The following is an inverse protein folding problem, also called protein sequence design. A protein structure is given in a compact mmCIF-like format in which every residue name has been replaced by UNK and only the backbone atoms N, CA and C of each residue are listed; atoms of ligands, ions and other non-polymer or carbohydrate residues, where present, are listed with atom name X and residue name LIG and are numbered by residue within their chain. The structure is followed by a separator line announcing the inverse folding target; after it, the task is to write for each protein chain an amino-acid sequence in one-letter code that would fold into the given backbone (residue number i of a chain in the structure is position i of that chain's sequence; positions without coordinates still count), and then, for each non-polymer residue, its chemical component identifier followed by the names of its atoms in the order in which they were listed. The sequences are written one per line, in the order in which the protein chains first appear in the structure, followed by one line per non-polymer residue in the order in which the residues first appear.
data_IF_153259762174
#
_entry.id   IF_153259762174
#
_cell.length_a   1.000
_cell.length_b   1.000
_cell.length_c   1.000
_cell.angle_alpha   90.00
_cell.angle_beta   90.00
_cell.angle_gamma   90.00
#
_symmetry.space_group_name_H-M   'P 1'
#
loop_
_entity.id
_entity.type
_entity.pdbx_description
1 polymer ?
#
# COMPACT_ATOMS: atom_id res chain seq x y z
N UNK A 1 -8.07 -14.47 36.64
CA UNK A 1 -7.78 -12.61 36.19
C UNK A 1 -8.15 -12.16 35.21
N UNK A 2 -8.45 -10.56 35.72
CA UNK A 2 -9.23 -10.01 34.96
C UNK A 2 -8.49 -9.64 33.56
N UNK A 3 -8.52 -9.71 32.42
CA UNK A 3 -8.06 -9.02 30.94
C UNK A 3 -8.64 -7.32 31.28
N UNK A 4 -7.58 -6.50 30.62
CA UNK A 4 -8.02 -5.42 30.67
C UNK A 4 -8.71 -4.63 29.65
N UNK A 5 -8.13 -5.47 28.47
CA UNK A 5 -8.83 -5.09 27.07
C UNK A 5 -9.80 -6.28 26.60
N UNK A 6 -10.71 -6.40 25.95
CA UNK A 6 -11.01 -7.64 24.92
C UNK A 6 -10.31 -7.26 23.22
N UNK A 7 -9.70 -6.41 23.44
CA UNK A 7 -8.46 -6.48 22.12
C UNK A 7 -7.91 -5.34 22.30
N UNK A 8 -6.54 -5.53 21.74
CA UNK A 8 -5.64 -4.45 22.21
C UNK A 8 -4.95 -4.25 20.32
N UNK A 9 -4.65 -3.25 19.86
CA UNK A 9 -3.96 -2.92 18.32
C UNK A 9 -3.09 -2.46 18.77
N UNK A 10 -1.66 -2.59 18.18
CA UNK A 10 -0.60 -1.81 18.21
C UNK A 10 -0.38 -1.63 17.09
N UNK A 11 -0.30 -0.26 16.46
CA UNK A 11 0.15 0.67 15.86
C UNK A 11 -0.98 1.49 15.37
N UNK A 12 -0.85 2.76 15.13
CA UNK A 12 -2.57 3.35 14.65
C UNK A 12 -2.43 3.97 13.27
N UNK A 13 -1.45 3.46 12.68
CA UNK A 13 -1.37 3.56 11.20
C UNK A 13 -3.01 3.05 10.26
N UNK A 14 -2.93 3.00 9.19
CA UNK A 14 -4.63 2.46 8.51
C UNK A 14 -5.17 1.75 8.87
N UNK A 15 -4.44 0.31 8.82
CA UNK A 15 -5.02 -0.72 8.91
C UNK A 15 -5.54 -1.22 10.85
N UNK A 16 -4.34 -0.48 12.01
CA UNK A 16 -5.23 -0.43 13.22
C UNK A 16 -6.08 0.48 13.60
N UNK A 17 -6.13 1.63 13.15
CA UNK A 17 -7.16 2.49 13.25
C UNK A 17 -8.86 2.07 12.74
N UNK A 18 -8.35 1.39 11.79
CA UNK A 18 -9.64 0.93 11.13
C UNK A 18 -9.71 -0.67 11.71
N UNK A 19 -9.14 -1.48 12.10
CA UNK A 19 -9.30 -2.37 13.16
C UNK A 19 -9.77 -2.38 14.40
N UNK A 20 -9.23 -1.22 15.32
CA UNK A 20 -9.71 -0.52 16.21
C UNK A 20 -11.57 -0.24 16.35
N UNK A 21 -11.38 0.51 15.34
CA UNK A 21 -12.67 1.42 15.23
C UNK A 21 -13.48 0.69 14.85
N UNK A 22 -13.96 -0.43 14.24
CA UNK A 22 -14.85 -1.97 14.17
C UNK A 22 -14.71 -2.60 15.09
N UNK A 23 -13.79 -2.84 15.56
CA UNK A 23 -14.02 -3.90 17.14
C UNK A 23 -14.48 -3.06 18.39
N UNK A 24 -14.59 -2.00 18.23
CA UNK A 24 -14.99 -0.77 19.21
C UNK A 24 -16.45 -0.81 19.13
N UNK A 25 -16.84 -0.37 17.76
CA UNK A 25 -18.17 0.01 17.42
C UNK A 25 -18.93 -1.55 17.64
N UNK A 26 -18.21 -2.42 17.33
CA UNK A 26 -19.25 -3.98 18.08
C UNK A 26 -19.27 -3.90 19.55
N UNK A 27 -19.01 -2.81 20.31
CA UNK A 27 -19.04 -2.97 21.50
C UNK A 27 -18.00 -4.04 22.38
N UNK A 28 -16.61 -4.26 21.64
CA UNK A 28 -15.17 -4.50 22.29
C UNK A 28 -14.71 -3.70 23.40
N UNK A 29 -14.45 -3.77 24.18
CA UNK A 29 -13.18 -3.27 25.13
C UNK A 29 -11.99 -2.86 24.22
N UNK A 30 -11.59 -1.57 23.07
CA UNK A 30 -10.87 -1.93 22.29
C UNK A 30 -9.67 -0.71 22.78
N UNK A 31 -8.12 -1.35 22.67
CA UNK A 31 -7.02 -0.20 23.12
C UNK A 31 -5.95 -0.03 21.43
N UNK A 32 -6.10 1.07 21.29
CA UNK A 32 -5.20 1.51 20.20
C UNK A 32 -4.19 2.05 20.99
N UNK A 33 -2.84 1.46 20.49
CA UNK A 33 -1.55 2.27 20.98
C UNK A 33 -0.82 2.49 19.70
N UNK A 34 -0.13 3.47 19.90
CA UNK A 34 0.82 4.42 19.29
C UNK A 34 2.27 4.70 19.70
N UNK A 35 3.62 4.48 19.23
CA UNK A 35 4.80 4.91 19.93
C UNK A 35 4.66 5.95 19.89
N UNK A 36 4.68 7.04 18.94
CA UNK A 36 4.87 8.95 18.34
C UNK A 36 3.67 8.82 19.11
N UNK A 37 3.95 10.42 19.02
CA UNK A 37 2.79 11.30 19.46
C UNK A 37 2.32 11.65 18.19
N UNK A 38 0.87 12.31 18.49
CA UNK A 38 -0.05 12.36 16.80
C UNK A 38 -0.44 14.10 17.22
N UNK A 39 -0.59 14.89 15.83
CA UNK A 39 0.28 13.80 14.19
C UNK A 39 1.62 13.71 14.26
N UNK A 40 1.78 12.03 13.95
CA UNK A 40 3.11 12.23 13.38
C UNK A 40 3.62 11.89 11.99
N UNK A 41 4.25 12.88 11.10
CA UNK A 41 4.79 12.17 9.86
C UNK A 41 5.07 10.58 9.53
N UNK A 42 4.74 9.89 8.33
CA UNK A 42 4.97 8.95 7.93
C UNK A 42 5.28 9.09 6.48
N UNK A 43 6.45 8.75 6.19
CA UNK A 43 7.11 8.51 4.92
C UNK A 43 6.08 7.60 3.80
N UNK A 44 5.59 8.39 2.66
CA UNK A 44 4.36 7.78 2.10
C UNK A 44 4.03 8.56 1.13
N UNK A 45 4.01 8.56 -0.32
CA UNK A 45 3.68 9.61 -1.36
C UNK A 45 2.04 9.75 -1.34
N UNK A 46 1.19 9.16 -0.32
CA UNK A 46 -0.08 9.86 0.08
C UNK A 46 -1.14 9.61 -0.76
N UNK A 47 -0.66 8.67 -1.80
CA UNK A 47 -1.97 8.25 -3.18
C UNK A 47 -2.58 7.32 -2.23
N UNK A 48 -3.92 7.93 -2.65
CA UNK A 48 -5.01 6.78 -2.26
C UNK A 48 -6.15 6.29 -3.17
N UNK A 49 -6.20 5.26 -3.56
CA UNK A 49 -6.77 4.63 -4.45
C UNK A 49 -8.49 4.81 -4.38
N UNK A 50 -9.24 4.97 -5.22
CA UNK A 50 -10.43 4.97 -5.59
C UNK A 50 -11.40 4.11 -4.74
N UNK A 51 -10.96 3.01 -4.82
CA UNK A 51 -11.10 1.91 -4.36
C UNK A 51 -10.74 1.89 -2.61
N UNK A 52 -9.72 2.45 -2.16
CA UNK A 52 -9.68 2.64 -0.95
C UNK A 52 -10.65 3.76 -0.08
N UNK A 53 -10.89 4.65 -1.19
CA UNK A 53 -11.58 5.67 -0.64
C UNK A 53 -13.04 5.19 -0.10
N UNK A 54 -13.65 4.00 -1.19
CA UNK A 54 -15.04 3.55 -1.15
C UNK A 54 -15.08 2.60 -0.19
N UNK A 55 -13.89 2.12 1.00
CA UNK A 55 -13.80 1.56 1.76
C UNK A 55 -14.18 2.26 3.31
N UNK A 56 -13.78 3.11 3.02
CA UNK A 56 -14.48 4.21 4.44
C UNK A 56 -15.89 4.81 4.22
N UNK A 57 -16.99 4.61 5.39
CA UNK A 57 -18.31 5.32 5.37
C UNK A 57 -18.34 6.66 5.70
N UNK A 58 -17.30 7.68 5.56
CA UNK A 58 -17.37 8.63 6.11
C UNK A 58 -16.62 9.50 4.90
N UNK A 59 -16.72 11.16 5.32
CA UNK A 59 -16.53 12.37 4.23
C UNK A 59 -15.05 12.30 4.78
N UNK A 60 -14.52 12.04 3.64
CA UNK A 60 -12.53 12.36 3.93
C UNK A 60 -12.26 13.72 3.27
N UNK A 61 -13.12 14.06 2.54
CA UNK A 61 -12.98 16.16 2.10
C UNK A 61 -12.22 16.57 3.32
N UNK A 62 -11.84 16.64 4.28
CA UNK A 62 -11.30 17.66 5.50
C UNK A 62 -10.36 17.11 5.06
N UNK A 63 -9.50 15.73 4.94
CA UNK A 63 -8.24 15.60 4.76
C UNK A 63 -7.47 15.01 2.78
N UNK A 64 -8.21 15.31 2.14
CA UNK A 64 -7.69 15.48 0.96
C UNK A 64 -6.99 16.80 0.72
N UNK A 65 -5.58 16.18 -0.08
CA UNK A 65 -5.33 17.41 -0.55
C UNK A 65 -5.19 17.81 -1.70
N UNK A 66 -5.76 16.93 -2.24
CA UNK A 66 -5.94 16.82 -4.35
C UNK A 66 -6.96 15.93 -5.09
N UNK A 67 -7.44 16.00 -6.04
CA UNK A 67 -8.17 15.04 -6.72
C UNK A 67 -7.30 14.92 -8.22
N UNK A 68 -7.17 13.87 -8.61
CA UNK A 68 -6.10 12.91 -9.35
C UNK A 68 -7.00 12.44 -10.84
N UNK A 69 -6.88 13.27 -12.09
CA UNK A 69 -7.49 12.99 -13.04
C UNK A 69 -6.82 12.41 -13.96
N UNK A 70 -5.70 12.65 -14.10
CA UNK A 70 -4.78 12.42 -14.88
C UNK A 70 -3.52 11.68 -14.63
N UNK A 71 -2.96 10.32 -15.10
CA UNK A 71 -1.68 9.95 -15.01
C UNK A 71 -0.62 10.30 -16.18
N UNK A 72 0.25 10.79 -16.03
CA UNK A 72 1.65 10.80 -16.58
C UNK A 72 2.82 9.84 -16.68
N UNK A 73 2.80 8.85 -17.60
CA UNK A 73 3.99 7.28 -17.75
C UNK A 73 5.07 8.30 -18.19
N UNK A 74 6.51 7.86 -17.84
CA UNK A 74 7.73 7.72 -18.55
C UNK A 74 8.34 6.86 -18.47
N UNK A 75 9.66 6.48 -19.13
CA UNK A 75 10.41 5.70 -19.53
C UNK A 75 11.91 6.58 -19.45
N UNK A 76 12.58 6.28 -18.16
CA UNK A 76 13.70 7.42 -18.08
C UNK A 76 13.66 8.59 -18.07
N UNK A 77 12.43 9.11 -17.43
CA UNK A 77 11.79 10.55 -17.94
C UNK A 77 11.98 10.64 -19.64
N UNK A 78 11.85 10.16 -20.22
CA UNK A 78 11.67 10.30 -21.73
C UNK A 78 10.32 9.69 -22.35
N UNK A 79 9.77 10.02 -23.70
CA UNK A 79 8.49 9.24 -24.42
C UNK A 79 7.39 9.28 -23.50
N UNK A 80 7.33 10.53 -23.19
CA UNK A 80 6.09 10.69 -22.14
C UNK A 80 4.49 10.00 -22.79
N UNK A 81 3.60 9.37 -22.05
CA UNK A 81 1.83 9.06 -22.51
C UNK A 81 1.58 9.85 -21.31
N UNK A 82 0.05 10.01 -21.63
CA UNK A 82 -0.69 10.08 -20.26
C UNK A 82 -2.10 9.83 -20.72
N UNK A 83 -2.82 9.17 -19.72
CA UNK A 83 -4.16 8.85 -19.39
C UNK A 83 -4.74 9.83 -18.91
N UNK A 84 -6.03 9.72 -18.80
CA UNK A 84 -7.14 10.68 -18.42
C UNK A 84 -8.58 10.54 -18.41
N UNK A 85 -8.77 10.33 -17.13
CA UNK A 85 -10.31 9.69 -16.87
C UNK A 85 -11.35 10.97 -16.46
N UNK A 86 -12.63 10.78 -16.79
CA UNK A 86 -13.73 11.71 -16.18
C UNK A 86 -13.99 11.69 -14.94
N UNK A 87 -14.13 10.69 -14.46
CA UNK A 87 -14.11 10.49 -12.67
C UNK A 87 -12.66 9.94 -12.26
N UNK A 88 -12.51 10.83 -10.58
CA UNK A 88 -10.70 10.60 -9.89
C UNK A 88 -10.73 8.91 -10.26
N UNK A 89 -8.97 9.08 -10.11
CA UNK A 89 -8.05 7.83 -10.75
C UNK A 89 -7.98 7.97 -9.53
N UNK A 90 -7.75 8.71 -8.25
CA UNK A 90 -6.86 8.63 -7.20
C UNK A 90 -7.28 9.49 -6.55
N UNK A 91 -6.73 9.66 -5.07
CA UNK A 91 -6.96 11.09 -4.29
C UNK A 91 -5.61 11.20 -3.83
N UNK A 92 -4.90 12.74 -3.44
CA UNK A 92 -3.66 12.74 -2.58
C UNK A 92 -3.98 12.97 -1.12
N UNK A 93 -3.39 12.40 0.16
CA UNK A 93 -3.74 12.99 1.28
C UNK A 93 -2.40 12.74 1.68
N UNK A 94 -2.18 13.99 2.90
CA UNK A 94 -0.79 13.94 4.02
C UNK A 94 -1.50 12.79 5.15
N UNK A 95 -0.07 12.28 5.25
CA UNK A 95 -0.33 10.99 6.35
C UNK A 95 -0.28 11.29 7.66
N UNK A 96 0.42 12.39 7.97
CA UNK A 96 -0.12 12.90 9.54
C UNK A 96 -1.48 13.45 9.63
N UNK A 97 -1.99 14.09 8.60
CA UNK A 97 -3.91 14.45 8.86
C UNK A 97 -4.17 13.31 8.52
N UNK A 98 -4.29 12.56 7.37
CA UNK A 98 -5.39 11.37 7.21
C UNK A 98 -5.63 10.42 8.50
N UNK A 99 -3.76 9.38 9.03
CA UNK A 99 -3.83 8.70 9.65
C UNK A 99 -4.55 8.74 11.00
N UNK A 100 -3.93 10.21 11.84
CA UNK A 100 -5.33 11.13 12.84
C UNK A 100 -6.79 11.37 12.85
N UNK A 101 -6.68 11.47 11.35
CA UNK A 101 -8.58 11.71 11.20
C UNK A 101 -9.03 9.71 11.49
N UNK A 102 -8.36 9.04 10.73
CA UNK A 102 -8.62 7.63 10.81
C UNK A 102 -8.69 7.45 12.51
N UNK A 103 -7.45 7.99 13.65
CA UNK A 103 -8.24 7.37 14.75
C UNK A 103 -9.06 8.11 15.39
N UNK A 104 -9.23 9.25 15.07
CA UNK A 104 -10.30 9.95 15.46
C UNK A 104 -11.55 9.36 15.36
N UNK A 105 -11.60 8.45 13.82
CA UNK A 105 -12.85 8.16 13.41
C UNK A 105 -13.10 6.63 14.70
N UNK A 106 -11.89 5.74 14.70
CA UNK A 106 -12.16 4.43 15.86
C UNK A 106 -12.19 5.35 17.51
N UNK A 107 -11.97 6.63 17.73
CA UNK A 107 -11.98 7.52 19.32
C UNK A 107 -13.38 7.89 19.01
N UNK A 108 -14.30 8.36 17.75
CA UNK A 108 -15.94 8.44 18.14
C UNK A 108 -16.62 7.21 18.19
N UNK A 109 -16.01 5.99 17.65
CA UNK A 109 -16.73 4.38 18.25
C UNK A 109 -16.32 4.15 19.62
N UNK A 110 -15.67 4.84 20.01
CA UNK A 110 -14.99 4.36 22.22
C UNK A 110 -13.93 3.74 22.19
N UNK A 111 -13.40 3.68 21.23
CA UNK A 111 -12.09 2.92 21.15
C UNK A 111 -11.16 4.06 22.09
N UNK A 112 -9.93 3.62 22.58
CA UNK A 112 -9.40 4.09 23.74
C UNK A 112 -8.04 4.27 22.93
N UNK A 113 -7.16 5.12 23.11
CA UNK A 113 -6.06 5.88 22.52
C UNK A 113 -5.13 5.68 23.43
N UNK A 114 -3.65 5.14 23.48
CA UNK A 114 -2.47 5.24 24.15
C UNK A 114 -1.14 5.79 23.35
N UNK A 115 -1.19 6.78 23.25
CA UNK A 115 0.13 7.62 22.22
C UNK A 115 1.26 7.63 23.05
N UNK A 116 2.25 7.55 22.19
CA UNK A 116 3.70 8.10 23.01
C UNK A 116 3.97 6.65 23.86
N UNK A 117 3.26 5.71 23.30
CA UNK A 117 3.86 4.47 23.79
C UNK A 117 4.08 3.93 23.41
N UNK A 118 5.23 2.72 23.30
CA UNK A 118 6.28 1.64 22.46
C UNK A 118 6.14 0.54 23.23
N UNK A 119 5.48 -0.18 22.46
CA UNK A 119 5.44 -1.98 22.63
C UNK A 119 6.34 -2.68 22.27
N UNK A 120 7.26 -3.45 23.72
CA UNK A 120 8.62 -3.33 23.59
C UNK A 120 9.21 -5.55 23.33
N UNK A 121 7.44 -6.02 23.52
CA UNK A 121 7.27 -7.33 23.48
C UNK A 121 5.73 -8.11 23.64
N UNK A 122 5.50 -9.17 23.17
CA UNK A 122 4.09 -10.07 23.43
C UNK A 122 3.88 -11.18 23.55
N UNK A 123 3.41 -11.83 24.40
CA UNK A 123 3.52 -12.81 24.90
C UNK A 123 2.00 -13.46 25.04
N UNK A 124 2.02 -14.76 24.33
CA UNK A 124 0.86 -15.70 25.07
C UNK A 124 0.91 -15.97 26.21
N UNK A 125 -0.10 -16.05 27.51
CA UNK A 125 -0.01 -16.24 28.44
C UNK A 125 -1.73 -17.04 28.60
N UNK A 126 -1.93 -18.58 28.55
CA UNK A 126 -3.07 -19.05 28.79
C UNK A 126 -4.07 -18.31 27.62
N UNK A 127 -4.89 -18.15 28.23
CA UNK A 127 -6.07 -17.37 27.92
C UNK A 127 -5.72 -15.92 27.27
N UNK A 128 -5.43 -15.44 27.91
CA UNK A 128 -4.96 -13.99 27.07
C UNK A 128 -3.20 -13.64 26.43
N UNK A 129 -3.05 -12.39 26.08
CA UNK A 129 -1.89 -11.65 25.38
C UNK A 129 -1.89 -10.76 26.45
N UNK A 130 -0.21 -11.02 27.04
CA UNK A 130 0.30 -9.97 27.84
C UNK A 130 1.50 -8.94 26.42
N UNK A 131 1.01 -7.60 26.83
CA UNK A 131 1.66 -6.66 25.79
C UNK A 131 2.40 -5.80 26.92
N UNK A 132 4.03 -6.29 26.50
CA UNK A 132 4.88 -5.07 27.52
C UNK A 132 4.91 -4.23 26.88
N UNK A 133 4.61 -2.73 27.54
CA UNK A 133 5.68 -1.40 27.21
C UNK A 133 6.94 -1.22 27.87
N UNK A 134 7.10 -0.13 27.05
CA UNK A 134 8.23 0.50 27.80
C UNK A 134 8.20 0.72 29.04
N UNK A 135 9.36 1.02 30.26
CA UNK A 135 9.32 0.96 31.56
C UNK A 135 8.30 -0.13 32.41
N UNK A 136 8.10 -1.35 32.04
CA UNK A 136 8.08 -2.55 32.61
C UNK A 136 6.49 -2.42 32.49
N UNK A 137 5.54 -1.15 31.79
CA UNK A 137 4.07 -1.42 32.12
C UNK A 137 3.67 -2.62 31.37
N UNK A 138 2.61 -3.15 31.92
CA UNK A 138 1.50 -4.78 31.12
C UNK A 138 0.32 -4.36 31.10
N UNK A 139 0.28 -4.67 29.74
CA UNK A 139 -1.12 -4.96 29.54
C UNK A 139 -2.10 -6.34 29.29
N UNK A 140 -2.81 -6.51 28.93
CA UNK A 140 -3.65 -8.03 28.77
C UNK A 140 -4.75 -7.83 28.23
N UNK A 141 -4.98 -8.88 27.15
CA UNK A 141 -6.14 -8.56 25.90
C UNK A 141 -6.81 -10.22 25.64
N UNK A 142 -7.73 -10.14 25.20
CA UNK A 142 -7.93 -11.82 24.51
C UNK A 142 -7.40 -11.84 23.45
N UNK A 143 -7.77 -10.51 22.34
CA UNK A 143 -7.02 -10.77 20.88
C UNK A 143 -6.21 -9.76 20.72
N UNK A 144 -5.03 -9.45 19.98
CA UNK A 144 -4.57 -8.90 19.83
C UNK A 144 -3.82 -8.61 18.17
N UNK A 145 -4.19 -7.58 17.53
CA UNK A 145 -3.67 -6.83 16.39
C UNK A 145 -2.53 -6.48 15.84
N UNK A 146 -1.94 -6.91 15.43
CA UNK A 146 -0.62 -6.26 14.89
C UNK A 146 -0.92 -5.01 13.85
N UNK A 147 -0.69 -3.97 14.05
CA UNK A 147 -0.19 -3.14 12.84
C UNK A 147 1.04 -2.02 12.87
N UNK A 148 1.63 -2.52 13.43
CA UNK A 148 2.75 -1.66 14.05
C UNK A 148 3.95 -1.39 12.57
N UNK A 149 3.69 -1.87 11.78
CA UNK A 149 4.38 -1.80 10.59
C UNK A 149 5.37 -3.02 10.23
N UNK A 150 6.56 -2.32 9.13
CA UNK A 150 7.16 -3.36 8.17
C UNK A 150 8.32 -3.82 9.48
N UNK A 151 8.49 -3.51 10.58
CA UNK A 151 9.51 -3.67 11.49
C UNK A 151 8.91 -4.41 12.78
N UNK A 152 7.34 -5.22 12.41
CA UNK A 152 6.29 -5.55 13.31
C UNK A 152 6.89 -6.21 14.38
N UNK A 153 6.65 -6.28 15.73
CA UNK A 153 7.41 -6.86 17.22
C UNK A 153 6.43 -7.63 17.07
N UNK A 154 5.06 -7.63 16.47
CA UNK A 154 3.92 -8.46 17.07
C UNK A 154 4.60 -9.23 15.92
N UNK A 155 4.51 -9.53 14.86
CA UNK A 155 5.19 -10.70 14.01
C UNK A 155 6.11 -11.41 14.37
N UNK A 156 7.16 -10.24 14.61
CA UNK A 156 8.06 -11.10 15.25
C UNK A 156 8.18 -12.29 16.32
N UNK A 157 7.35 -11.80 17.26
CA UNK A 157 6.97 -12.46 18.35
C UNK A 157 6.45 -13.98 18.52
N UNK A 158 5.60 -13.87 17.39
CA UNK A 158 4.89 -14.72 17.28
C UNK A 158 5.20 -15.61 15.69
N UNK A 159 6.47 -15.30 15.25
CA UNK A 159 7.16 -15.82 14.45
C UNK A 159 6.64 -16.22 12.66
N UNK A 160 5.95 -14.91 12.55
CA UNK A 160 5.13 -14.18 11.09
C UNK A 160 6.14 -13.49 10.46
N UNK A 161 6.77 -13.53 10.49
CA UNK A 161 7.91 -12.78 9.73
C UNK A 161 8.14 -13.59 8.53
N UNK A 162 7.82 -12.80 7.31
CA UNK A 162 8.43 -13.71 6.44
C UNK A 162 9.80 -13.98 5.86
N UNK A 163 10.17 -15.56 5.40
CA UNK A 163 11.53 -16.04 4.69
C UNK A 163 12.47 -14.86 5.04
N UNK A 164 13.89 -14.83 5.13
CA UNK A 164 14.76 -14.02 5.24
C UNK A 164 15.04 -13.68 3.56
N UNK A 165 14.77 -12.54 2.87
CA UNK A 165 14.58 -11.79 1.81
C UNK A 165 13.96 -11.62 0.44
N UNK A 166 12.33 -12.34 1.49
CA UNK A 166 11.42 -12.25 1.11
C UNK A 166 10.66 -11.60 1.25
N UNK A 167 9.69 -10.76 -0.24
CA UNK A 167 9.07 -9.26 0.54
C UNK A 167 9.10 -8.49 0.86
N UNK A 168 10.38 -7.99 0.53
CA UNK A 168 11.39 -6.90 0.95
C UNK A 168 11.36 -6.04 0.15
N UNK A 169 11.41 -4.37 0.27
CA UNK A 169 11.71 -3.47 -0.66
C UNK A 169 11.98 -2.52 0.05
N UNK A 170 12.28 -0.71 -0.42
CA UNK A 170 13.10 0.32 -0.11
C UNK A 170 11.89 1.46 -1.16
N UNK A 171 11.56 2.36 -0.04
CA UNK A 171 11.07 3.43 -0.70
C UNK A 171 11.62 4.72 0.12
N UNK A 172 12.32 5.23 -1.41
CA UNK A 172 13.11 7.08 -0.55
C UNK A 172 12.01 8.01 -0.83
N UNK A 173 11.88 8.96 -0.30
CA UNK A 173 11.14 10.28 -0.33
C UNK A 173 11.78 11.30 -0.19
N UNK A 174 10.98 12.57 -0.23
CA UNK A 174 11.23 13.87 0.29
C UNK A 174 9.54 14.77 -0.01
N UNK A 175 8.78 15.39 0.56
CA UNK A 175 8.38 16.57 0.33
C UNK A 175 8.21 17.70 -0.08
N UNK A 176 8.15 18.01 -1.41
CA UNK A 176 9.08 19.37 -1.77
C UNK A 176 7.97 20.33 -1.50
N UNK A 177 8.45 21.64 -1.05
CA UNK A 177 7.43 22.86 -1.03
C UNK A 177 7.14 23.61 -2.30
N UNK A 178 5.94 24.12 -2.42
CA UNK A 178 5.89 24.75 -4.14
C UNK A 178 6.39 25.66 -4.51
N UNK A 179 7.11 26.27 -2.98
CA UNK A 179 8.39 27.38 -3.12
C UNK A 179 9.84 26.97 -3.90
N UNK A 180 10.16 25.60 -3.66
CA UNK A 180 11.10 24.82 -4.14
C UNK A 180 10.62 24.53 -5.68
N UNK A 181 10.12 25.05 -5.93
CA UNK A 181 9.51 24.12 -7.72
C UNK A 181 9.74 25.35 -8.92
N UNK A 182 10.47 25.47 -9.57
CA UNK A 182 10.50 25.96 -11.05
C UNK A 182 9.61 25.54 -12.42
N UNK A 183 9.15 26.26 -12.77
CA UNK A 183 8.40 26.54 -13.92
C UNK A 183 7.76 24.72 -14.25
N UNK A 184 7.42 24.36 -13.03
CA UNK A 184 6.03 23.26 -13.42
C UNK A 184 4.96 23.94 -13.82
N UNK A 185 4.72 22.79 -15.17
CA UNK A 185 3.38 22.71 -15.68
C UNK A 185 2.16 23.60 -14.40
N UNK A 186 1.21 24.17 -15.31
CA UNK A 186 0.20 24.26 -14.09
C UNK A 186 -1.03 23.20 -14.46
N UNK A 187 -0.80 22.67 -15.53
CA UNK A 187 -1.49 21.31 -15.81
C UNK A 187 -1.32 20.14 -15.42
N UNK A 188 -0.43 19.90 -14.66
CA UNK A 188 0.60 18.61 -14.22
C UNK A 188 0.00 18.87 -12.69
N UNK A 189 -1.15 20.10 -12.07
CA UNK A 189 -1.08 19.62 -10.73
C UNK A 189 -2.51 18.84 -10.76
N UNK A 190 -3.20 18.15 -11.23
CA UNK A 190 -4.09 16.88 -10.93
C UNK A 190 -3.66 16.07 -11.48
N UNK A 191 -2.23 16.06 -11.94
CA UNK A 191 -1.60 14.83 -12.57
C UNK A 191 -0.78 14.15 -11.57
N UNK A 192 -0.48 12.83 -11.46
CA UNK A 192 0.45 11.74 -11.01
C UNK A 192 1.20 11.59 -12.41
N UNK A 193 2.57 11.65 -12.06
CA UNK A 193 3.75 11.21 -12.99
C UNK A 193 4.33 9.91 -12.51
N UNK A 194 4.96 8.94 -13.05
CA UNK A 194 4.99 7.43 -12.76
C UNK A 194 6.21 7.39 -13.72
N UNK A 195 7.53 7.52 -13.10
CA UNK A 195 8.49 6.93 -14.08
C UNK A 195 9.08 5.62 -13.55
N UNK A 196 9.33 4.85 -15.16
CA UNK A 196 9.81 3.78 -14.93
C UNK A 196 11.04 3.44 -15.91
N UNK A 197 11.91 2.53 -15.42
CA UNK A 197 13.12 1.96 -15.82
C UNK A 197 14.59 2.41 -15.86
N UNK A 198 14.07 3.38 -14.40
CA UNK A 198 15.60 3.21 -13.71
C UNK A 198 15.51 3.12 -12.36
N UNK A 199 14.56 2.93 -11.91
CA UNK A 199 14.25 2.04 -10.74
C UNK A 199 14.14 0.41 -11.03
N UNK A 200 15.16 -0.33 -10.23
CA UNK A 200 15.25 -1.75 -10.28
C UNK A 200 13.91 -2.16 -9.57
N UNK A 201 13.12 -3.10 -10.14
CA UNK A 201 12.00 -3.64 -9.64
C UNK A 201 10.99 -2.86 -9.44
N UNK A 202 10.89 -1.33 -9.91
CA UNK A 202 10.46 -0.28 -9.24
C UNK A 202 9.75 0.84 -10.03
N UNK A 203 9.90 1.78 -9.84
CA UNK A 203 9.51 3.07 -10.18
C UNK A 203 9.69 4.56 -9.34
N UNK A 204 9.53 5.78 -10.33
CA UNK A 204 9.46 6.88 -9.50
C UNK A 204 8.39 7.56 -9.60
N UNK A 205 8.24 8.45 -8.49
CA UNK A 205 6.37 9.03 -8.64
C UNK A 205 7.09 10.36 -8.46
N UNK A 206 6.23 11.51 -9.00
CA UNK A 206 6.16 12.90 -8.54
C UNK A 206 4.54 12.89 -8.21
N UNK A 207 4.18 13.20 -6.98
CA UNK A 207 2.71 13.53 -6.38
C UNK A 207 2.19 14.54 -6.30
N UNK A 208 1.17 15.12 -6.88
CA UNK A 208 1.10 16.49 -6.24
C UNK A 208 0.13 16.63 -5.22
N UNK A 209 0.22 17.47 -4.41
CA UNK A 209 -0.57 17.87 -2.93
C UNK A 209 -0.67 19.32 -2.97
N UNK A 210 -1.60 19.86 -1.85
CA UNK A 210 -2.03 21.19 -2.12
C UNK A 210 -0.70 22.37 -1.52
N UNK A 211 0.19 21.60 -1.46
CA UNK A 211 1.67 22.46 -0.69
C UNK A 211 2.68 22.27 -1.39
N UNK A 212 2.54 21.08 -2.33
CA UNK A 212 4.05 20.49 -2.79
C UNK A 212 3.44 19.25 -3.32
N UNK A 213 5.16 18.63 -3.73
CA UNK A 213 4.93 17.24 -4.07
C UNK A 213 5.42 16.30 -3.30
N UNK A 214 4.79 15.43 -3.29
CA UNK A 214 5.69 13.75 -3.11
C UNK A 214 6.50 13.50 -4.04
N UNK A 215 7.74 13.57 -3.60
CA UNK A 215 8.36 13.34 -4.73
C UNK A 215 10.06 12.27 -4.10
N UNK A 216 9.40 10.73 -4.94
CA UNK A 216 10.22 9.49 -4.11
C UNK A 216 10.14 8.39 -5.15
N UNK A 217 11.16 7.55 -5.14
CA UNK A 217 11.43 6.16 -5.53
C UNK A 217 11.13 4.83 -4.91
N UNK A 218 10.43 3.66 -5.50
CA UNK A 218 10.22 2.79 -4.66
C UNK A 218 10.78 1.54 -5.70
N UNK A 219 11.17 0.49 -5.07
CA UNK A 219 11.73 -0.33 -5.75
C UNK A 219 11.91 -1.86 -4.61
N UNK A 220 11.60 -3.23 -5.27
CA UNK A 220 11.83 -4.38 -4.38
C UNK A 220 13.37 -4.81 -4.64
N UNK A 221 14.02 -5.33 -3.56
CA UNK A 221 15.07 -6.47 -3.43
C UNK A 221 14.95 -7.52 -4.53
N UNK A 222 16.01 -7.59 -5.22
CA UNK A 222 16.24 -8.77 -5.85
C UNK A 222 17.42 -9.34 -5.73
N UNK A 223 17.33 -10.78 -5.11
CA UNK A 223 18.97 -11.18 -5.29
C UNK A 223 20.34 -11.29 -4.62
N UNK A 224 19.89 -10.52 -3.35
CA UNK A 224 21.29 -9.97 -2.65
C UNK A 224 21.57 -9.07 -3.53
N UNK A 225 21.65 -7.96 -4.45
CA UNK A 225 21.99 -7.09 -4.82
C UNK A 225 21.87 -5.82 -3.93
N UNK A 226 23.07 -5.12 -3.27
CA UNK A 226 22.78 -4.01 -2.81
C UNK A 226 22.64 -2.90 -3.22
N UNK A 227 21.14 -2.18 -3.57
CA UNK A 227 21.04 -1.41 -4.27
C UNK A 227 20.90 0.11 -3.26
N UNK A 228 21.47 0.53 -3.99
CA UNK A 228 21.47 2.17 -3.05
C UNK A 228 20.61 2.94 -3.75
N UNK A 229 19.77 2.80 -3.10
CA UNK A 229 18.54 4.07 -3.10
C UNK A 229 18.48 5.24 -3.25
N UNK A 230 19.29 5.94 -1.80
CA UNK A 230 19.61 7.26 -1.73
C UNK A 230 20.09 7.50 -3.03
N UNK A 231 21.29 6.88 -3.37
CA UNK A 231 21.86 7.49 -4.32
C UNK A 231 20.71 7.18 -5.83
N UNK A 232 20.19 6.56 -6.26
CA UNK A 232 18.89 6.60 -7.05
C UNK A 232 18.01 7.69 -6.74
N UNK A 233 17.46 7.63 -5.67
CA UNK A 233 16.95 8.84 -5.83
C UNK A 233 17.49 10.01 -5.97
N UNK A 234 18.24 10.37 -5.30
CA UNK A 234 19.33 12.00 -5.89
C UNK A 234 19.53 12.14 -7.05
N UNK A 235 19.61 10.91 -7.80
CA UNK A 235 20.01 11.26 -9.36
C UNK A 235 18.40 11.35 -10.51
N UNK A 236 17.27 10.51 -9.52
CA UNK A 236 16.13 11.19 -10.33
C UNK A 236 15.49 12.14 -10.10
N UNK A 237 15.60 13.22 -8.59
CA UNK A 237 15.44 14.34 -8.60
C UNK A 237 15.81 15.31 -9.73
N UNK A 238 17.27 14.99 -9.45
CA UNK A 238 18.19 15.86 -10.49
C UNK A 238 17.89 16.20 -11.79
N UNK A 239 17.17 14.92 -12.05
CA UNK A 239 16.76 14.70 -13.63
C UNK A 239 15.38 15.34 -13.78
N UNK A 240 15.05 15.67 -12.97
CA UNK A 240 13.23 16.18 -12.86
C UNK A 240 13.49 17.71 -13.32
N UNK A 241 14.75 18.44 -13.27
CA UNK A 241 15.45 20.10 -13.59
C UNK A 241 14.37 20.91 -13.23
N UNK A 242 13.32 20.69 -12.75
CA UNK A 242 12.37 21.69 -12.04
C UNK A 242 12.16 22.03 -10.34
N UNK A 243 13.06 21.63 -9.88
CA UNK A 243 13.16 21.73 -8.24
C UNK A 243 14.84 22.36 -8.38
N UNK A 244 14.45 23.33 -7.09
CA UNK A 244 15.47 24.48 -7.09
C UNK A 244 16.59 23.56 -6.30
N UNK A 245 17.96 24.30 -6.55
CA UNK A 245 19.05 23.52 -5.70
C UNK A 245 18.73 23.62 -4.43
N UNK A 246 19.06 22.88 -3.82
CA UNK A 246 18.75 23.01 -1.88
C UNK A 246 16.94 22.97 -1.47
N UNK A 247 16.19 22.42 -2.69
CA UNK A 247 14.60 22.92 -2.25
C UNK A 247 14.19 21.46 -1.86
N UNK A 248 15.42 20.42 -1.70
CA UNK A 248 14.82 18.89 -0.91
C UNK A 248 14.51 19.34 0.67
N UNK A 249 13.57 18.80 1.18
CA UNK A 249 13.56 18.84 2.58
C UNK A 249 13.95 17.75 3.13
N UNK A 250 14.02 17.07 3.90
CA UNK A 250 14.39 15.58 4.74
C UNK A 250 14.03 14.77 3.84
N UNK A 251 14.65 14.14 3.28
CA UNK A 251 14.70 12.53 2.40
C UNK A 251 14.89 11.63 3.51
N UNK A 252 13.91 10.96 3.63
CA UNK A 252 13.91 9.69 4.56
C UNK A 252 13.47 8.32 3.37
N UNK A 253 14.09 7.29 3.85
CA UNK A 253 14.18 6.03 3.47
C UNK A 253 12.83 5.16 4.47
N UNK A 254 11.78 4.48 3.81
CA UNK A 254 11.43 3.51 4.25
C UNK A 254 11.17 2.45 3.73
N UNK A 255 11.28 0.91 4.68
CA UNK A 255 10.68 -0.33 3.97
C UNK A 255 9.56 -0.50 3.31
N UNK A 256 9.23 -0.91 2.74
CA UNK A 256 8.08 -1.67 1.57
C UNK A 256 8.35 -3.49 1.68
N UNK A 257 7.01 -3.61 2.42
CA UNK A 257 6.68 -4.88 3.12
C UNK A 257 5.65 -5.62 1.96
N UNK A 258 6.22 -6.17 0.84
CA UNK A 258 5.06 -6.44 0.30
C UNK A 258 4.58 -7.75 -0.16
N UNK A 259 3.53 -8.02 -0.90
CA UNK A 259 3.45 -9.33 -0.92
C UNK A 259 3.99 -10.33 -1.32
N UNK A 260 4.46 -11.61 -0.75
CA UNK A 260 5.41 -12.05 -1.37
C UNK A 260 4.86 -13.73 -1.74
N UNK A 261 4.32 -14.38 -0.94
CA UNK A 261 3.37 -15.88 -0.94
C UNK A 261 1.83 -16.17 -0.96
N UNK A 262 1.36 -16.75 -1.56
CA UNK A 262 -0.17 -16.68 -1.12
C UNK A 262 -0.64 -17.68 -0.54
N UNK A 263 0.30 -18.12 0.49
CA UNK A 263 0.31 -19.28 1.70
C UNK A 263 0.87 -18.12 3.01
N UNK A 264 1.29 -17.07 2.25
CA UNK A 264 2.21 -16.40 4.22
C UNK A 264 0.79 -16.78 5.08
N UNK A 265 1.29 -16.83 5.97
CA UNK A 265 0.85 -16.67 7.58
C UNK A 265 0.90 -15.37 7.73
N UNK A 266 -0.68 -15.12 7.91
CA UNK A 266 -0.64 -13.58 8.97
C UNK A 266 -1.45 -13.39 10.31
N UNK A 267 -1.24 -14.75 10.78
CA UNK A 267 -2.38 -14.87 11.97
C UNK A 267 -1.95 -16.49 12.57
N UNK A 268 -1.75 -16.14 13.83
CA UNK A 268 -1.85 -17.39 14.99
C UNK A 268 -3.03 -17.24 16.30
N UNK A 269 -3.32 -18.06 16.11
CA UNK A 269 -4.10 -18.51 17.86
C UNK A 269 -5.06 -16.68 17.73
N UNK A 270 -4.87 -16.19 18.65
CA UNK A 270 -5.51 -14.98 19.36
C UNK A 270 -5.17 -13.78 18.54
N UNK A 271 -3.84 -14.12 17.75
CA UNK A 271 -2.94 -13.14 17.30
C UNK A 271 -2.83 -12.51 15.71
N UNK A 272 -3.37 -11.60 15.20
CA UNK A 272 -3.58 -10.99 13.83
C UNK A 272 -3.12 -10.07 13.59
N UNK A 273 -2.43 -10.11 12.15
CA UNK A 273 -1.38 -8.98 11.78
C UNK A 273 -2.00 -8.14 10.13
N UNK A 274 -2.07 -7.21 10.42
CA UNK A 274 -2.99 -6.48 8.96
C UNK A 274 -1.98 -5.47 8.88
N UNK A 275 -1.96 -5.18 7.34
CA UNK A 275 -1.24 -4.05 6.68
C UNK A 275 0.44 -4.41 6.23
N UNK A 276 1.08 -3.53 6.46
CA UNK A 276 2.07 -3.85 6.43
C UNK A 276 3.23 -4.60 7.20
N UNK A 277 2.73 -5.35 8.60
CA UNK A 277 3.17 -5.75 9.55
C UNK A 277 2.49 -7.80 8.82
N UNK A 278 1.98 -7.65 8.05
CA UNK A 278 1.62 -8.58 7.43
C UNK A 278 1.84 -8.96 6.40
N UNK A 279 3.11 -7.78 5.85
CA UNK A 279 3.11 -7.68 4.23
C UNK A 279 2.63 -8.20 2.87
N UNK A 280 1.33 -7.42 3.39
CA UNK A 280 0.15 -7.16 2.33
C UNK A 280 0.07 -6.02 1.25
N UNK A 281 1.36 -5.47 1.04
CA UNK A 281 1.52 -4.26 0.09
C UNK A 281 1.60 -5.16 -1.61
N UNK A 282 0.81 -4.41 -1.92
CA UNK A 282 0.70 -4.71 -3.68
C UNK A 282 2.36 -4.13 -4.33
N UNK A 283 2.99 -5.50 -4.51
CA UNK A 283 4.01 -6.08 -5.23
C UNK A 283 4.47 -5.33 -6.93
N UNK A 284 3.27 -4.50 -7.44
CA UNK A 284 3.12 -3.96 -8.68
C UNK A 284 3.32 -2.14 -8.05
N UNK A 285 1.92 -2.17 -7.62
CA UNK A 285 1.41 -0.66 -7.69
C UNK A 285 2.49 0.09 -6.22
N UNK A 286 2.96 -0.88 -5.16
CA UNK A 286 3.24 -0.08 -4.42
C UNK A 286 1.98 0.15 -2.94
N UNK A 287 0.98 -0.31 -3.69
CA UNK A 287 -0.44 0.05 -2.84
C UNK A 287 -0.22 -0.78 -1.41
N UNK A 288 -0.38 -0.06 -0.45
CA UNK A 288 -0.10 -0.41 1.04
C UNK A 288 -2.05 -0.21 1.56
N UNK A 289 -2.20 1.45 1.64
CA UNK A 289 -3.19 1.91 2.22
C UNK A 289 -4.90 1.51 2.05
N UNK A 290 -4.87 0.78 1.29
CA UNK A 290 -6.06 -0.01 0.79
C UNK A 290 -6.33 -1.56 1.46
N UNK A 291 -4.81 -1.98 1.26
CA UNK A 291 -4.72 -3.63 1.64
C UNK A 291 -4.54 -3.39 3.34
N UNK A 292 -4.15 -2.37 3.75
CA UNK A 292 -4.29 -2.05 5.31
C UNK A 292 -5.79 -1.77 5.54
N UNK A 293 -6.19 -0.94 5.03
CA UNK A 293 -8.02 -0.53 5.87
C UNK A 293 -8.83 -2.03 5.84
N UNK A 294 -8.53 -2.92 4.23
CA UNK A 294 -9.16 -4.16 4.13
C UNK A 294 -8.93 -5.50 5.16
N UNK A 295 -7.57 -5.45 5.35
CA UNK A 295 -6.89 -6.28 6.10
C UNK A 295 -7.84 -5.77 7.93
N UNK A 296 -7.76 -4.61 8.23
CA UNK A 296 -7.79 -4.47 9.64
C UNK A 296 -9.41 -4.55 9.45
N UNK A 297 -10.28 -4.52 8.35
CA UNK A 297 -12.02 -4.70 8.81
C UNK A 297 -11.94 -6.23 8.97
N UNK A 298 -11.38 -7.33 7.97
CA UNK A 298 -11.27 -8.63 8.17
C UNK A 298 -10.85 -9.04 9.62
N UNK A 299 -10.13 -8.19 9.96
CA UNK A 299 -9.29 -9.14 11.02
C UNK A 299 -10.74 -8.43 12.58
N UNK A 300 -11.06 -7.42 12.40
CA UNK A 300 -12.39 -7.15 13.15
C UNK A 300 -13.46 -8.29 13.38
N UNK A 301 -13.49 -8.30 11.85
CA UNK A 301 -14.73 -9.27 11.06
C UNK A 301 -14.56 -10.57 11.98
N UNK A 302 -13.38 -11.34 11.65
CA UNK A 302 -12.58 -12.91 12.48
C UNK A 302 -12.92 -12.69 13.89
N UNK A 303 -12.84 -11.61 14.69
CA UNK A 303 -12.89 -11.83 16.29
C UNK A 303 -14.41 -11.74 16.65
N UNK A 304 -15.07 -10.94 15.97
CA UNK A 304 -16.43 -10.99 16.47
C UNK A 304 -17.16 -11.95 15.62
N UNK A 305 -16.98 -12.52 14.47
CA UNK A 305 -17.44 -14.05 14.24
C UNK A 305 -16.39 -15.37 15.12
N UNK A 306 -15.61 -14.88 15.20
CA UNK A 306 -14.84 -16.19 16.54
C UNK A 306 -15.52 -15.94 17.84
N UNK A 307 -15.92 -14.98 18.18
CA UNK A 307 -17.19 -15.06 19.48
C UNK A 307 -18.25 -15.10 19.39
N UNK A 308 -18.79 -15.46 18.27
CA UNK A 308 -20.38 -15.66 18.27
C UNK A 308 -19.97 -16.91 18.26
N UNK A 309 -19.02 -17.79 17.01
CA UNK A 309 -19.18 -19.16 16.46
C UNK A 309 -18.54 -19.93 17.08
N UNK A 310 -17.70 -19.92 18.66
CA UNK A 310 -16.37 -20.65 18.59
C UNK A 310 -15.11 -20.65 17.68
N UNK A 311 -15.02 -20.54 16.57
CA UNK A 311 -14.14 -20.79 15.29
C UNK A 311 -13.38 -19.77 16.37
N UNK A 312 -11.80 -20.42 15.44
CA UNK A 312 -10.49 -19.94 15.59
C UNK A 312 -10.38 -18.43 14.42
N UNK A 313 -10.36 -17.23 15.80
CA UNK A 313 -10.02 -16.19 14.88
C UNK A 313 -8.73 -16.23 13.83
N UNK A 314 -7.86 -16.78 13.74
CA UNK A 314 -6.55 -16.91 13.03
C UNK A 314 -7.41 -17.42 11.73
N UNK A 315 -8.22 -19.04 11.81
CA UNK A 315 -8.35 -19.25 10.85
C UNK A 315 -9.72 -18.72 9.91
N UNK A 316 -10.72 -17.84 10.70
CA UNK A 316 -11.36 -16.91 10.43
C UNK A 316 -10.94 -15.92 8.85
N UNK A 317 -9.84 -15.27 9.80
CA UNK A 317 -8.98 -14.25 9.36
C UNK A 317 -7.74 -14.47 8.42
N UNK A 318 -7.00 -15.88 8.57
CA UNK A 318 -6.32 -15.83 7.10
C UNK A 318 -7.46 -16.60 6.20
N UNK A 319 -8.55 -17.46 6.01
CA UNK A 319 -9.40 -17.12 4.95
C UNK A 319 -10.23 -16.61 4.82
N UNK A 320 -10.34 -15.36 5.03
CA UNK A 320 -10.89 -13.74 5.06
C UNK A 320 -9.75 -13.28 3.92
N UNK A 321 -8.36 -13.38 4.53
CA UNK A 321 -7.34 -12.48 3.80
C UNK A 321 -6.59 -13.14 2.52
N UNK A 322 -7.22 -14.82 2.54
CA UNK A 322 -7.08 -15.71 1.28
C UNK A 322 -7.62 -15.05 0.07
N UNK A 323 -9.27 -15.27 0.57
CA UNK A 323 -10.81 -14.94 0.07
C UNK A 323 -10.61 -13.07 -0.95
N UNK A 324 -9.96 -12.34 -0.11
CA UNK A 324 -10.27 -10.98 -0.47
C UNK A 324 -8.60 -10.15 -0.73
N UNK A 325 -8.06 -10.92 -0.63
CA UNK A 325 -6.58 -9.94 -0.47
C UNK A 325 -5.26 -11.15 -1.46
N UNK A 326 -5.29 -12.31 -0.96
CA UNK A 326 -4.12 -12.86 -1.15
C UNK A 326 -4.76 -13.47 -2.62
N UNK A 327 -5.72 -13.69 -3.06
CA UNK A 327 -6.30 -13.98 -3.93
C UNK A 327 -6.11 -12.80 -5.73
N UNK A 328 -6.02 -11.84 -5.34
CA UNK A 328 -5.80 -10.89 -5.75
C UNK A 328 -4.26 -10.47 -6.24
N UNK A 329 -3.52 -10.19 -4.97
CA UNK A 329 -2.00 -10.28 -4.95
C UNK A 329 -1.23 -11.09 -5.61
N UNK A 330 -1.82 -12.76 -5.83
CA UNK A 330 -0.91 -13.26 -6.61
C UNK A 330 -0.52 -13.08 -7.78
N UNK A 331 -1.48 -12.56 -8.21
CA UNK A 331 -1.89 -12.05 -9.76
C UNK A 331 -1.14 -11.00 -10.17
N UNK A 332 -0.80 -9.87 -8.76
CA UNK A 332 -0.26 -9.03 -8.34
C UNK A 332 1.41 -8.98 -9.02
N UNK A 333 1.82 -10.54 -8.06
CA UNK A 333 3.24 -10.91 -7.80
C UNK A 333 3.67 -11.32 -9.12
N UNK A 334 2.78 -11.91 -9.89
CA UNK A 334 2.73 -12.81 -10.92
C UNK A 334 3.36 -11.78 -12.37
N UNK A 335 2.15 -10.31 -12.20
CA UNK A 335 2.44 -9.76 -13.09
C UNK A 335 3.51 -8.35 -13.30
N UNK A 336 4.06 -8.35 -11.37
CA UNK A 336 5.01 -7.48 -11.45
C UNK A 336 6.40 -7.88 -12.01
N UNK A 337 6.66 -9.53 -11.25
CA UNK A 337 7.92 -10.01 -12.12
C UNK A 337 8.34 -9.95 -13.43
N UNK A 338 6.83 -10.15 -14.58
CA UNK A 338 7.00 -9.97 -15.77
C UNK A 338 7.52 -8.56 -16.28
N UNK A 339 6.24 -7.46 -15.48
CA UNK A 339 6.40 -6.24 -15.90
C UNK A 339 7.98 -5.60 -15.89
N UNK A 340 8.62 -5.61 -14.29
CA UNK A 340 9.70 -5.08 -14.11
C UNK A 340 11.26 -5.92 -14.52
N UNK A 341 11.07 -7.30 -15.64
CA UNK A 341 11.80 -8.13 -15.70
C UNK A 341 12.13 -7.56 -17.06
N UNK A 342 10.92 -7.41 -17.83
CA UNK A 342 10.83 -6.81 -19.23
C UNK A 342 10.34 -5.21 -18.96
N UNK A 343 10.65 -4.11 -18.31
CA UNK A 343 9.95 -3.06 -18.53
C UNK A 343 9.99 -2.12 -19.53
N UNK A 344 10.52 -1.94 -20.51
CA UNK A 344 10.99 -1.51 -21.49
C UNK A 344 9.58 -1.93 -22.48
N UNK A 345 9.73 -3.07 -22.66
CA UNK A 345 8.62 -3.79 -23.59
C UNK A 345 7.41 -3.49 -22.83
N UNK A 346 6.99 -3.45 -21.36
CA UNK A 346 5.80 -3.66 -21.21
C UNK A 346 5.42 -1.86 -21.29
N UNK A 347 6.40 -1.17 -20.87
CA UNK A 347 5.98 0.46 -20.98
C UNK A 347 5.62 0.69 -22.48
N UNK A 348 6.73 0.21 -23.59
CA UNK A 348 5.90 0.28 -25.04
C UNK A 348 4.59 -0.23 -25.44
N UNK A 349 4.54 -1.71 -24.98
CA UNK A 349 3.17 -1.94 -25.07
C UNK A 349 1.58 -1.10 -24.63
N UNK A 350 2.01 -0.45 -23.49
CA UNK A 350 1.46 0.36 -22.65
C UNK A 350 0.81 1.82 -23.81
N UNK A 351 2.12 2.54 -24.01
CA UNK A 351 2.23 3.24 -24.82
C UNK A 351 1.05 3.33 -26.21
N UNK A 352 1.96 2.19 -26.89
CA UNK A 352 1.06 1.79 -28.24
C UNK A 352 -0.58 1.19 -28.20
N UNK A 353 -1.32 0.97 -26.81
CA UNK A 353 -2.48 0.59 -26.78
C UNK A 353 -2.66 0.90 -25.71
N UNK A 354 -3.34 2.23 -25.43
CA UNK A 354 -4.07 3.12 -24.53
C UNK A 354 -5.29 2.18 -24.11
N UNK A 355 -5.69 1.18 -24.63
CA UNK A 355 -7.21 0.28 -23.65
C UNK A 355 -6.22 -0.35 -22.88
N UNK A 356 -5.17 -0.71 -22.74
CA UNK A 356 -4.70 -1.72 -21.86
C UNK A 356 -4.17 -1.10 -20.64
N UNK A 357 -3.81 0.35 -21.13
CA UNK A 357 -3.55 1.10 -20.05
C UNK A 357 -4.82 1.83 -19.40
N UNK A 358 -5.83 1.69 -19.70
CA UNK A 358 -7.15 2.37 -19.33
C UNK A 358 -7.69 0.43 -18.45
N UNK A 359 -7.49 -0.38 -18.34
CA UNK A 359 -7.93 -1.75 -17.88
C UNK A 359 -6.74 -1.59 -16.42
N UNK A 360 -5.93 -1.14 -16.59
CA UNK A 360 -4.83 -0.48 -15.14
C UNK A 360 -5.34 0.25 -14.65
N UNK A 361 -5.74 1.34 -15.34
CA UNK A 361 -6.86 2.63 -14.02
C UNK A 361 -7.99 1.89 -13.57
N UNK A 362 -8.59 0.91 -14.15
CA UNK A 362 -9.60 0.16 -13.53
C UNK A 362 -8.92 -0.94 -12.35
N UNK A 363 -7.88 -1.31 -12.30
CA UNK A 363 -7.82 -2.03 -10.97
C UNK A 363 -7.82 -0.98 -9.65
N UNK A 364 -6.72 0.54 -10.67
CA UNK A 364 -6.80 1.16 -9.33
C UNK A 364 -8.34 1.63 -8.51
N UNK A 365 -9.17 1.81 -9.85
CA UNK A 365 -10.57 2.30 -9.16
C UNK A 365 -11.46 0.96 -8.78
N UNK A 366 -11.09 0.11 -8.36
CA UNK A 366 -11.60 -1.45 -8.04
C UNK A 366 -12.71 -2.18 -9.10
N UNK A 367 -12.69 -1.50 -10.48
CA UNK A 367 -13.07 -1.94 -11.67
C UNK A 367 -12.98 -3.47 -12.05
N UNK A 368 -11.69 -3.36 -11.88
CA UNK A 368 -11.05 -4.62 -12.41
C UNK A 368 -10.72 -5.60 -10.98
N UNK A 369 -9.77 -6.65 -11.51
CA UNK A 369 -9.16 -7.58 -10.25
C UNK A 369 -7.69 -7.33 -11.13
N UNK A 370 -6.46 -7.97 -10.57
CA UNK A 370 -5.51 -8.22 -10.90
C UNK A 370 -5.23 -9.96 -12.08
N UNK A 371 -6.58 -10.50 -11.60
CA UNK A 371 -7.04 -12.08 -12.10
C UNK A 371 -7.87 -11.59 -13.27
N UNK A 372 -8.50 -10.19 -13.97
CA UNK A 372 -9.58 -9.77 -14.91
C UNK A 372 -8.64 -9.60 -15.77
N UNK A 373 -7.71 -8.23 -15.56
CA UNK A 373 -6.43 -7.23 -15.66
C UNK A 373 -6.09 -8.41 -16.67
N UNK A 374 -5.26 -9.51 -15.86
CA UNK A 374 -4.16 -10.21 -16.67
C UNK A 374 -4.36 -11.13 -17.75
N UNK A 375 -5.95 -11.33 -17.61
CA UNK A 375 -6.84 -12.39 -17.77
C UNK A 375 -7.01 -11.65 -19.31
N UNK A 376 -7.47 -10.16 -19.68
CA UNK A 376 -8.03 -9.68 -20.81
C UNK A 376 -6.78 -9.10 -21.60
N UNK A 377 -5.23 -8.71 -20.92
CA UNK A 377 -4.63 -8.35 -21.15
C UNK A 377 -3.78 -9.79 -22.58
N UNK A 378 -4.05 -10.70 -21.98
CA UNK A 378 -3.65 -11.94 -22.47
C UNK A 378 -4.67 -12.18 -23.68
N UNK A 379 -5.59 -12.10 -23.60
CA UNK A 379 -6.81 -12.10 -24.34
C UNK A 379 -6.67 -11.41 -25.50
N UNK A 380 -6.35 -9.92 -25.07
CA UNK A 380 -6.09 -8.78 -26.58
C UNK A 380 -4.87 -9.08 -27.10
N UNK A 381 -3.67 -9.71 -26.55
CA UNK A 381 -2.31 -9.90 -27.19
C UNK A 381 -2.66 -11.30 -27.81
N UNK A 382 -3.39 -12.25 -27.74
CA UNK A 382 -3.48 -12.68 -28.38
C UNK A 382 -4.43 -12.33 -29.99
N UNK A 383 -5.21 -11.84 -29.88
CA UNK A 383 -5.84 -11.12 -31.04
C UNK A 383 -5.29 -10.14 -32.06
N UNK A 384 -4.24 -9.30 -31.27
CA UNK A 384 -3.49 -8.70 -31.79
C UNK A 384 -2.13 -9.39 -32.94
N UNK A 385 -1.78 -10.68 -32.23
CA UNK A 385 -0.95 -11.31 -32.58
C UNK A 385 -1.76 -12.20 -34.20
N UNK A 386 -2.83 -12.55 -33.83
CA UNK A 386 -3.48 -13.53 -35.05
C UNK A 386 -4.00 -12.21 -36.23
N UNK A 387 -4.42 -11.01 -35.75
CA UNK A 387 -4.34 -10.21 -36.77
C UNK A 387 -3.34 -9.67 -37.48
N UNK A 388 -2.13 -9.84 -36.95
CA UNK A 388 -0.79 -9.09 -37.39
C UNK A 388 -0.10 -10.83 -38.68
N UNK A 389 -0.79 -12.19 -38.10
CA UNK A 389 -0.72 -13.19 -38.57
C UNK A 389 -1.26 -13.02 -39.72
N UNK A 390 -2.27 -12.97 -39.89
CA UNK A 390 -3.72 -12.57 -40.87
C UNK A 390 -3.11 -11.97 -41.90
N UNK A 391 -2.55 -10.66 -41.02
CA UNK A 391 -2.03 -9.67 -42.11
C UNK A 391 -1.09 -9.96 -43.24
N UNK A 392 -0.06 -10.44 -42.55
CA UNK A 392 1.00 -11.41 -42.85
C UNK A 392 0.82 -11.85 -44.12
N UNK A 393 0.17 -13.10 -43.93
CA UNK A 393 -0.88 -14.27 -44.81
C UNK A 393 -1.08 -13.07 -45.95
N UNK A 394 -2.01 -12.32 -46.08
CA UNK A 394 -2.94 -11.42 -46.43
C UNK A 394 -2.03 -10.48 -47.50
N UNK A 395 -0.65 -10.23 -47.31
CA UNK A 395 0.22 -9.81 -47.96
C UNK A 395 1.22 -10.53 -48.83
N UNK A 396 1.51 -12.03 -48.41
CA UNK A 396 2.35 -12.73 -49.21
C UNK A 396 1.13 -13.17 -50.24
N UNK A 397 0.33 -13.28 -49.90
CA UNK A 397 -0.95 -13.85 -51.01
C UNK A 397 -1.55 -12.78 -52.25
N UNK A 398 -0.90 -11.37 -51.72
CA UNK A 398 -0.93 -10.41 -53.32
C UNK A 398 0.37 -10.21 -53.66
N UNK A 399 1.57 -10.50 -53.63
CA UNK A 399 2.91 -10.69 -53.97
C UNK A 399 3.21 -12.38 -55.42
N UNK A 400 1.90 -13.09 -54.78
CA UNK A 400 1.78 -14.15 -55.87
C UNK A 400 0.60 -13.88 -57.07
#
# INVERSE_FOLDING_TARGET
MNRDYDVIVVGAGPGGSTAARYCAQAGLKTLLIEKERLPRYKPCGGCLSVKAAHLLDFDLSPVLDNTIYRVKFTYCLKDPFSLESKEPIAFMVMRDRFDHFLIKKALEKKAELLEGKKVVGVEEKGNWIEVGLEKEERLRCEYLIGADGPQSIVAKSFSLLPPKGEGNGMGVESEIPLESVIDFPKEDLHRIHLDFGQIPNGYGWVFPKREGFSIGIGGMYQGGMKTNFRQLFDAFVHRLNYIKEGGKEKVIGHPLPSFYDEEQKVSRGKVLLVGDAAHLMDPLLGEGIYYALRSGMLAAEAILQSKEKGISPSDLYQAGVQSHISGNLKWALRFSRFVFRFTKLAYRTLQHYPELADLYLGVLEGRETYQSFVTRVKDRMKDLLKGRLSEKIKRAMAKT
#
